data_IF_453089774667
#
_entry.id   IF_453089774667
#
_cell.length_a   1.000
_cell.length_b   1.000
_cell.length_c   1.000
_cell.angle_alpha   90.00
_cell.angle_beta   90.00
_cell.angle_gamma   90.00
#
_symmetry.space_group_name_H-M   'P 1'
#
loop_
_entity.id
_entity.type
_entity.pdbx_description
1 polymer ?
#
# COMPACT_ATOMS: atom_id res chain seq x y z
N UNK A 1 -9.61 -39.44 65.45
CA UNK A 1 -10.72 -39.65 64.59
C UNK A 1 -10.83 -38.40 63.33
N UNK A 2 -10.28 -39.16 62.80
CA UNK A 2 -11.52 -39.80 61.71
C UNK A 2 -12.43 -38.49 60.87
N UNK A 3 -12.42 -38.53 59.61
CA UNK A 3 -12.83 -38.92 58.75
C UNK A 3 -12.32 -38.39 57.29
N UNK A 4 -11.87 -39.47 56.92
CA UNK A 4 -11.53 -39.50 55.57
C UNK A 4 -12.94 -39.92 54.56
N UNK A 5 -13.61 -38.83 54.25
CA UNK A 5 -14.61 -39.04 53.28
C UNK A 5 -13.65 -39.82 51.97
N UNK A 6 -14.74 -40.67 51.72
CA UNK A 6 -14.59 -41.53 50.54
C UNK A 6 -15.20 -40.79 49.51
N UNK A 7 -14.43 -40.16 49.23
CA UNK A 7 -14.73 -39.26 47.94
C UNK A 7 -14.99 -40.49 46.58
N UNK A 8 -16.08 -40.93 46.65
CA UNK A 8 -16.73 -41.73 44.91
C UNK A 8 -16.06 -41.15 43.97
N UNK A 9 -15.02 -41.37 43.33
CA UNK A 9 -14.52 -40.77 42.23
C UNK A 9 -15.44 -41.50 40.98
N UNK A 10 -16.79 -40.64 41.14
CA UNK A 10 -17.70 -40.64 39.66
C UNK A 10 -17.45 -39.14 39.17
N UNK A 11 -16.57 -39.64 38.17
CA UNK A 11 -16.33 -38.69 37.34
C UNK A 11 -17.84 -37.75 36.45
N UNK A 12 -17.65 -36.73 37.13
CA UNK A 12 -19.24 -35.81 36.61
C UNK A 12 -19.69 -36.19 35.09
N UNK A 13 -20.93 -36.15 35.00
CA UNK A 13 -21.07 -36.87 33.38
C UNK A 13 -22.47 -35.90 33.37
N UNK A 14 -22.75 -35.67 32.25
CA UNK A 14 -24.32 -34.84 31.50
C UNK A 14 -24.77 -36.26 30.59
N UNK A 15 -26.02 -36.22 31.22
CA UNK A 15 -27.11 -37.20 30.41
C UNK A 15 -27.41 -36.67 29.29
N UNK A 16 -28.03 -37.49 28.56
CA UNK A 16 -28.85 -37.28 26.77
C UNK A 16 -29.86 -36.28 27.04
N UNK A 17 -30.83 -36.20 28.15
CA UNK A 17 -31.41 -35.60 28.56
C UNK A 17 -31.12 -34.04 28.97
N UNK A 18 -29.91 -33.90 29.68
CA UNK A 18 -29.57 -32.41 29.68
C UNK A 18 -29.55 -31.96 28.77
N UNK A 19 -28.79 -31.97 28.05
CA UNK A 19 -28.08 -31.64 26.49
C UNK A 19 -29.17 -31.40 25.21
N UNK A 20 -30.25 -32.41 25.98
CA UNK A 20 -31.81 -31.62 25.13
C UNK A 20 -32.59 -30.82 25.62
N UNK A 21 -32.14 -30.42 26.78
CA UNK A 21 -32.83 -29.33 27.75
C UNK A 21 -31.85 -28.22 27.33
N UNK A 22 -30.66 -28.25 27.77
CA UNK A 22 -29.77 -27.36 27.37
C UNK A 22 -29.68 -26.43 26.08
N UNK A 23 -29.65 -27.66 24.58
CA UNK A 23 -30.01 -27.00 23.56
C UNK A 23 -31.23 -26.72 22.62
N UNK A 24 -32.50 -27.01 23.81
CA UNK A 24 -33.41 -27.17 23.30
C UNK A 24 -34.13 -28.15 22.03
N UNK A 25 -33.60 -28.96 22.00
CA UNK A 25 -33.52 -30.04 20.93
C UNK A 25 -34.39 -31.19 21.67
N UNK A 26 -34.98 -31.80 20.33
CA UNK A 26 -35.56 -33.03 21.23
C UNK A 26 -34.94 -34.26 21.55
N UNK A 27 -34.80 -35.09 22.93
CA UNK A 27 -34.11 -36.38 23.02
C UNK A 27 -33.68 -37.37 21.80
N UNK A 28 -34.54 -37.30 21.01
CA UNK A 28 -34.31 -38.66 20.28
C UNK A 28 -33.52 -37.83 19.04
N UNK A 29 -33.09 -36.44 19.03
CA UNK A 29 -32.46 -36.00 18.01
C UNK A 29 -30.80 -35.96 18.35
N UNK A 30 -30.85 -35.65 19.91
CA UNK A 30 -29.32 -35.79 20.85
C UNK A 30 -29.24 -37.10 20.58
N UNK A 31 -29.86 -38.06 20.89
CA UNK A 31 -29.53 -40.01 20.63
C UNK A 31 -29.05 -39.82 19.39
N UNK A 32 -29.53 -40.08 18.29
CA UNK A 32 -29.46 -39.99 17.06
C UNK A 32 -28.12 -39.20 16.65
N UNK A 33 -27.67 -37.75 17.13
CA UNK A 33 -26.48 -37.23 16.86
C UNK A 33 -25.20 -38.02 17.65
N UNK A 34 -25.73 -38.50 18.78
CA UNK A 34 -24.55 -39.12 19.73
C UNK A 34 -24.28 -40.73 18.89
N UNK A 35 -25.46 -41.10 18.55
CA UNK A 35 -24.95 -42.37 17.40
C UNK A 35 -23.83 -42.49 16.67
N UNK A 36 -23.98 -41.20 15.69
CA UNK A 36 -23.54 -40.89 14.52
C UNK A 36 -21.91 -40.41 15.06
N UNK A 37 -21.91 -39.60 16.15
CA UNK A 37 -20.15 -38.81 16.43
C UNK A 37 -20.03 -40.49 17.15
N UNK A 38 -20.67 -41.44 17.48
CA UNK A 38 -19.63 -42.92 17.86
C UNK A 38 -19.71 -43.34 16.53
N UNK A 39 -20.35 -43.43 15.66
CA UNK A 39 -19.83 -44.51 14.48
C UNK A 39 -18.82 -43.32 13.36
N UNK A 40 -18.62 -42.48 13.71
CA UNK A 40 -17.64 -41.75 13.32
C UNK A 40 -16.52 -41.74 14.04
N UNK A 41 -16.13 -42.63 15.11
CA UNK A 41 -15.35 -42.57 16.15
C UNK A 41 -14.75 -41.02 16.47
N UNK A 42 -16.00 -40.04 16.93
CA UNK A 42 -15.20 -38.86 17.23
C UNK A 42 -16.00 -38.76 18.90
N UNK A 43 -16.27 -39.54 19.08
CA UNK A 43 -16.47 -39.96 20.48
C UNK A 43 -15.77 -40.44 21.26
N UNK A 44 -15.46 -40.25 22.23
CA UNK A 44 -13.68 -40.72 23.07
C UNK A 44 -14.50 -42.00 24.41
N UNK A 45 -15.59 -41.93 24.94
CA UNK A 45 -16.32 -42.83 25.56
C UNK A 45 -17.41 -43.58 24.32
N UNK A 46 -17.23 -45.29 24.62
CA UNK A 46 -18.71 -45.90 24.29
C UNK A 46 -19.98 -45.34 24.34
N UNK A 47 -20.66 -45.38 23.39
CA UNK A 47 -22.38 -45.31 23.86
C UNK A 47 -22.91 -46.54 24.95
N UNK A 48 -23.15 -46.13 26.23
CA UNK A 48 -23.61 -47.06 27.48
C UNK A 48 -25.30 -46.24 26.98
N UNK A 49 -26.14 -46.90 26.79
CA UNK A 49 -27.34 -46.78 27.07
C UNK A 49 -27.65 -46.97 28.80
N UNK A 50 -28.48 -46.28 29.49
CA UNK A 50 -28.76 -46.05 31.17
C UNK A 50 -29.94 -45.94 30.94
N UNK A 51 -30.78 -47.24 31.78
CA UNK A 51 -32.14 -47.06 31.54
C UNK A 51 -32.56 -46.20 32.48
N UNK A 52 -33.80 -45.34 32.65
CA UNK A 52 -34.44 -44.65 33.21
C UNK A 52 -36.22 -44.76 33.23
N UNK A 53 -36.96 -44.66 34.63
CA UNK A 53 -37.94 -44.21 34.11
C UNK A 53 -38.68 -42.59 34.18
N UNK A 54 -39.98 -42.62 33.45
CA UNK A 54 -40.45 -41.37 33.45
C UNK A 54 -42.08 -41.55 33.07
N UNK A 55 -42.59 -41.31 33.86
CA UNK A 55 -43.94 -41.34 33.82
C UNK A 55 -44.69 -42.64 34.26
N UNK A 56 -44.02 -43.82 34.62
CA UNK A 56 -44.35 -45.02 34.80
C UNK A 56 -43.66 -45.95 33.95
N UNK A 57 -42.87 -45.68 32.95
CA UNK A 57 -41.83 -46.14 31.56
C UNK A 57 -40.76 -46.23 31.61
N UNK A 58 -40.11 -47.04 30.92
CA UNK A 58 -38.65 -47.74 31.23
C UNK A 58 -38.16 -46.83 29.90
N UNK A 59 -37.22 -45.64 29.53
CA UNK A 59 -36.57 -45.39 28.23
C UNK A 59 -35.07 -45.52 28.64
N UNK A 60 -34.67 -45.32 27.74
CA UNK A 60 -32.86 -45.03 27.73
C UNK A 60 -32.55 -43.60 27.31
N UNK A 61 -31.61 -43.97 28.07
CA UNK A 61 -30.73 -41.97 27.71
C UNK A 61 -28.94 -42.76 27.75
N UNK A 62 -28.18 -41.69 27.06
CA UNK A 62 -26.74 -41.74 27.11
C UNK A 62 -26.38 -40.75 28.48
N UNK A 63 -24.86 -41.47 28.71
CA UNK A 63 -23.89 -40.29 29.94
C UNK A 63 -23.22 -39.70 29.09
N UNK A 64 -22.32 -39.15 29.06
CA UNK A 64 -21.49 -38.13 28.42
C UNK A 64 -20.24 -38.07 29.65
N UNK A 65 -19.17 -38.20 29.04
CA UNK A 65 -17.88 -37.00 29.59
C UNK A 65 -18.28 -35.69 29.21
N UNK A 66 -17.29 -34.75 29.87
CA UNK A 66 -17.13 -33.43 29.59
C UNK A 66 -16.96 -33.13 28.13
N UNK A 67 -16.20 -34.07 27.85
CA UNK A 67 -15.44 -33.67 25.96
C UNK A 67 -16.59 -34.03 25.11
N UNK A 68 -17.44 -35.13 25.35
CA UNK A 68 -18.40 -35.47 24.21
C UNK A 68 -19.60 -34.70 24.78
N UNK A 69 -19.98 -34.11 25.91
CA UNK A 69 -20.95 -33.83 25.88
C UNK A 69 -20.85 -32.03 25.32
N UNK A 70 -19.89 -31.44 25.36
CA UNK A 70 -19.17 -30.25 24.68
C UNK A 70 -18.90 -30.38 23.20
N UNK A 71 -19.02 -31.31 22.66
CA UNK A 71 -18.84 -32.35 21.34
C UNK A 71 -20.17 -31.98 20.76
N UNK A 72 -21.24 -32.63 21.74
CA UNK A 72 -22.58 -32.51 21.19
C UNK A 72 -23.38 -31.28 20.92
N UNK A 73 -22.84 -30.81 22.34
CA UNK A 73 -23.77 -29.43 22.04
C UNK A 73 -23.19 -28.45 21.17
N UNK A 74 -21.82 -28.44 20.72
CA UNK A 74 -21.49 -27.94 19.36
C UNK A 74 -21.92 -27.60 18.16
N UNK A 75 -22.68 -29.40 18.03
CA UNK A 75 -23.56 -30.06 16.98
C UNK A 75 -24.27 -29.83 16.21
N UNK A 76 -25.13 -30.00 17.99
CA UNK A 76 -26.46 -29.33 18.06
C UNK A 76 -26.82 -28.14 18.35
N UNK A 77 -26.04 -27.18 18.75
CA UNK A 77 -26.43 -25.85 18.55
C UNK A 77 -25.16 -24.98 17.94
N UNK A 78 -25.77 -24.74 16.51
CA UNK A 78 -24.82 -23.66 15.57
C UNK A 78 -24.39 -22.34 15.94
N UNK A 79 -25.46 -21.90 17.10
CA UNK A 79 -25.17 -20.55 17.52
C UNK A 79 -24.13 -20.73 18.61
N UNK A 80 -23.80 -21.67 19.11
CA UNK A 80 -23.17 -21.75 20.23
C UNK A 80 -21.49 -22.31 19.78
N UNK A 81 -21.37 -22.74 18.59
CA UNK A 81 -20.15 -22.46 17.66
C UNK A 81 -19.74 -21.62 17.06
N UNK A 82 -20.91 -21.00 16.57
CA UNK A 82 -21.05 -19.15 16.12
C UNK A 82 -20.20 -18.50 17.31
N UNK A 83 -20.96 -18.22 18.26
CA UNK A 83 -20.23 -17.59 19.85
C UNK A 83 -18.64 -17.62 19.81
N UNK A 84 -18.53 -18.93 19.69
CA UNK A 84 -17.29 -19.72 19.93
C UNK A 84 -16.44 -19.00 18.54
N UNK A 85 -16.79 -19.08 17.55
CA UNK A 85 -16.02 -18.74 16.33
C UNK A 85 -15.66 -17.52 16.66
N UNK A 86 -16.82 -15.98 16.44
CA UNK A 86 -16.45 -15.00 16.98
C UNK A 86 -15.67 -14.77 17.60
N UNK A 87 -15.77 -15.33 19.28
CA UNK A 87 -14.94 -15.46 20.42
C UNK A 87 -13.41 -15.66 19.68
N UNK A 88 -12.98 -16.21 18.97
CA UNK A 88 -11.65 -16.95 18.21
C UNK A 88 -11.01 -15.43 17.72
N UNK A 89 -12.20 -15.29 16.80
CA UNK A 89 -11.67 -14.06 15.38
C UNK A 89 -11.30 -13.12 16.55
N UNK A 90 -12.25 -12.59 17.02
CA UNK A 90 -11.55 -11.15 17.90
C UNK A 90 -10.00 -11.33 18.82
N UNK A 91 -9.92 -12.76 19.21
CA UNK A 91 -8.67 -13.08 19.77
C UNK A 91 -7.59 -12.93 19.30
N UNK A 92 -8.15 -13.02 17.82
CA UNK A 92 -6.78 -13.47 16.31
C UNK A 92 -6.71 -11.75 16.52
N UNK A 93 -7.69 -10.88 15.80
CA UNK A 93 -7.98 -9.83 15.66
C UNK A 93 -6.30 -8.82 16.71
N UNK A 94 -6.85 -9.15 17.90
CA UNK A 94 -6.00 -8.74 18.92
C UNK A 94 -4.80 -9.10 19.02
N UNK A 95 -4.79 -10.05 18.81
CA UNK A 95 -2.98 -10.79 18.76
C UNK A 95 -2.27 -10.53 17.39
N UNK A 96 -3.08 -10.11 15.94
CA UNK A 96 -2.00 -9.84 15.05
C UNK A 96 -1.77 -8.17 15.30
N UNK A 97 -2.20 -7.77 16.33
CA UNK A 97 -1.86 -6.07 16.39
C UNK A 97 -0.45 -6.18 17.08
N UNK A 98 0.81 -5.42 17.04
CA UNK A 98 1.63 -5.38 17.50
C UNK A 98 1.41 -4.86 18.93
N UNK A 99 2.07 -5.12 19.83
CA UNK A 99 1.93 -4.75 21.25
C UNK A 99 1.52 -3.37 21.81
N UNK A 100 2.62 -2.60 20.90
CA UNK A 100 2.19 -1.06 20.82
C UNK A 100 0.61 -0.53 20.44
N UNK A 101 0.28 -0.93 19.61
CA UNK A 101 -0.80 -0.98 18.73
C UNK A 101 -2.00 -1.33 19.48
N UNK A 102 -2.25 -2.52 20.36
CA UNK A 102 -3.25 -2.80 21.30
C UNK A 102 -4.06 -1.86 22.19
N UNK A 103 -2.85 -0.81 22.73
CA UNK A 103 -3.67 0.50 23.40
C UNK A 103 -3.81 1.34 22.63
N UNK A 104 -4.15 1.51 21.44
CA UNK A 104 -4.66 2.57 21.14
C UNK A 104 -5.82 3.02 20.60
N UNK A 105 -6.19 4.23 20.69
CA UNK A 105 -7.86 4.03 20.74
C UNK A 105 -7.94 4.44 19.23
N UNK A 106 -9.39 4.44 18.39
CA UNK A 106 -9.72 4.33 17.41
C UNK A 106 -9.02 5.67 16.62
N UNK A 107 -9.08 6.83 17.27
CA UNK A 107 -9.04 7.98 16.42
C UNK A 107 -7.27 7.95 16.53
N UNK A 108 -6.53 7.32 17.67
CA UNK A 108 -4.64 7.50 16.98
C UNK A 108 -4.41 6.45 16.11
N UNK A 109 -5.38 4.89 15.97
CA UNK A 109 -5.32 4.45 14.49
C UNK A 109 -5.37 5.20 13.34
N UNK A 110 -6.56 5.74 13.23
CA UNK A 110 -7.01 6.73 11.93
C UNK A 110 -5.77 7.72 11.52
N UNK A 111 -5.33 8.39 12.46
CA UNK A 111 -4.23 9.62 12.70
C UNK A 111 -2.98 9.03 12.01
N UNK A 112 -2.50 7.28 12.58
CA UNK A 112 -1.72 6.94 12.09
C UNK A 112 -1.91 6.48 10.67
N UNK A 113 -2.79 5.81 10.27
CA UNK A 113 -3.30 5.64 8.52
C UNK A 113 -2.88 6.88 7.55
N UNK A 114 -3.53 8.12 8.08
CA UNK A 114 -3.58 9.47 7.67
C UNK A 114 -2.20 9.62 7.57
N UNK A 115 -1.25 9.51 8.44
CA UNK A 115 0.07 9.63 8.85
C UNK A 115 0.93 8.45 7.61
N UNK A 116 0.60 7.62 7.80
CA UNK A 116 1.40 6.88 6.70
C UNK A 116 0.62 6.93 5.54
N UNK A 117 -0.42 7.44 4.85
CA UNK A 117 -0.47 7.92 3.48
C UNK A 117 -0.19 9.17 3.18
N UNK A 118 0.30 10.23 4.26
CA UNK A 118 0.86 11.55 3.88
C UNK A 118 2.41 11.04 3.75
N UNK A 119 3.10 9.91 4.48
CA UNK A 119 4.16 9.83 4.24
C UNK A 119 4.50 8.91 2.76
N UNK A 120 3.53 8.63 2.13
CA UNK A 120 3.81 7.64 1.20
C UNK A 120 3.51 8.55 0.08
N UNK A 121 2.43 9.15 0.05
CA UNK A 121 2.72 10.65 -0.82
C UNK A 121 3.55 11.43 -1.26
N UNK A 122 4.76 11.73 -0.01
CA UNK A 122 5.86 13.15 0.19
C UNK A 122 6.87 11.93 -0.24
N UNK A 123 6.95 10.41 -0.22
CA UNK A 123 8.17 9.72 -0.68
C UNK A 123 7.88 9.35 -1.93
N UNK A 124 7.00 9.66 -2.70
CA UNK A 124 5.95 9.12 -3.82
C UNK A 124 6.50 10.60 -4.85
N UNK A 125 6.52 11.67 -4.25
CA UNK A 125 6.73 13.36 -4.68
C UNK A 125 8.39 13.51 -4.82
N UNK A 126 9.03 12.68 -3.77
CA UNK A 126 10.98 12.63 -3.47
C UNK A 126 11.29 11.98 -4.41
N UNK A 127 10.71 10.82 -4.86
CA UNK A 127 11.15 10.00 -5.78
C UNK A 127 10.89 10.49 -7.02
N UNK A 128 9.80 11.29 -7.61
CA UNK A 128 9.31 11.90 -8.77
C UNK A 128 10.87 12.86 -9.26
N UNK A 129 10.76 14.17 -7.76
CA UNK A 129 11.78 14.49 -8.15
C UNK A 129 12.99 14.71 -8.04
N UNK A 130 13.58 13.17 -7.51
CA UNK A 130 15.00 13.22 -7.70
C UNK A 130 15.29 12.37 -9.21
N UNK A 131 14.38 11.64 -9.52
CA UNK A 131 14.61 11.01 -11.20
C UNK A 131 14.29 12.04 -12.06
N UNK A 132 13.71 13.19 -11.84
CA UNK A 132 13.61 14.31 -12.39
C UNK A 132 15.35 15.18 -12.91
N UNK A 133 16.07 15.56 -11.62
CA UNK A 133 17.49 15.98 -10.86
C UNK A 133 17.87 15.00 -11.89
N UNK A 134 18.08 13.86 -11.60
CA UNK A 134 18.76 12.77 -11.91
C UNK A 134 19.09 12.63 -13.53
N UNK A 135 18.02 12.71 -14.29
CA UNK A 135 17.44 12.85 -15.92
C UNK A 135 18.31 14.37 -16.42
N UNK A 136 18.13 15.32 -15.85
CA UNK A 136 18.38 16.82 -15.81
C UNK A 136 19.63 16.40 -15.63
N UNK A 137 20.49 15.87 -14.66
CA UNK A 137 21.96 16.20 -14.53
C UNK A 137 22.96 15.15 -15.21
N UNK A 138 22.27 13.84 -16.19
CA UNK A 138 22.58 13.07 -17.05
C UNK A 138 23.01 14.03 -18.62
N UNK A 139 21.56 14.31 -18.25
CA UNK A 139 21.63 15.49 -20.34
C UNK A 139 22.43 16.53 -19.90
N UNK A 140 22.51 17.26 -19.01
CA UNK A 140 23.38 17.90 -18.81
C UNK A 140 24.98 17.61 -18.57
N UNK A 141 25.23 16.70 -18.57
CA UNK A 141 26.42 15.95 -18.69
C UNK A 141 26.68 15.39 -20.48
N UNK A 142 25.58 15.29 -21.22
CA UNK A 142 25.97 14.77 -22.41
C UNK A 142 25.48 16.05 -23.16
N UNK A 143 25.51 17.03 -22.99
CA UNK A 143 25.71 18.51 -23.56
C UNK A 143 24.51 19.22 -24.00
N UNK A 144 23.51 19.58 -23.49
CA UNK A 144 22.21 20.24 -23.96
C UNK A 144 22.23 21.65 -24.42
N UNK A 145 22.11 21.95 -25.75
CA UNK A 145 22.49 23.20 -26.22
C UNK A 145 21.02 23.88 -25.55
N UNK A 146 20.91 25.18 -25.82
CA UNK A 146 19.95 26.33 -25.57
C UNK A 146 18.59 26.34 -25.61
N UNK A 147 18.22 25.46 -26.97
CA UNK A 147 16.97 25.21 -27.60
C UNK A 147 16.56 24.01 -26.88
N UNK A 148 17.37 23.01 -26.73
CA UNK A 148 17.23 21.43 -25.85
C UNK A 148 17.03 21.80 -24.73
N UNK A 149 17.47 22.72 -23.46
CA UNK A 149 17.02 23.00 -22.38
C UNK A 149 15.91 23.79 -22.45
N UNK A 150 15.50 24.92 -23.38
CA UNK A 150 14.47 25.34 -23.47
C UNK A 150 12.55 24.77 -23.97
N UNK A 151 13.12 23.73 -24.19
CA UNK A 151 12.14 22.47 -25.26
C UNK A 151 11.58 22.11 -23.70
N UNK A 152 12.58 21.88 -22.28
CA UNK A 152 11.93 21.81 -21.41
C UNK A 152 11.13 22.47 -20.36
N UNK A 153 10.63 23.63 -20.71
CA UNK A 153 10.08 24.77 -20.32
C UNK A 153 9.08 25.05 -20.86
N UNK A 154 7.80 25.37 -20.42
CA UNK A 154 6.46 26.06 -20.81
C UNK A 154 6.43 26.99 -21.48
N UNK A 155 5.78 27.44 -22.85
CA UNK A 155 5.54 28.53 -23.27
C UNK A 155 6.96 29.19 -24.15
N UNK A 156 8.09 28.70 -23.85
CA UNK A 156 8.82 29.49 -24.40
C UNK A 156 9.50 29.26 -26.17
N UNK A 157 9.51 30.21 -26.69
CA UNK A 157 9.66 30.23 -28.38
C UNK A 157 10.85 29.80 -28.76
N UNK A 158 10.91 28.69 -28.76
CA UNK A 158 12.35 27.75 -29.43
C UNK A 158 12.87 28.30 -30.39
N UNK A 159 12.11 29.14 -31.47
CA UNK A 159 12.83 29.46 -32.50
C UNK A 159 13.33 30.74 -32.23
N UNK A 160 13.26 31.82 -31.07
CA UNK A 160 14.03 32.74 -31.14
C UNK A 160 14.72 32.55 -29.91
N UNK A 161 14.61 31.41 -29.34
CA UNK A 161 15.73 31.30 -27.84
C UNK A 161 16.97 31.53 -28.78
N UNK A 162 17.93 31.13 -29.59
CA UNK A 162 19.16 31.25 -29.95
C UNK A 162 19.10 32.78 -30.69
N UNK A 163 18.00 33.79 -31.39
CA UNK A 163 18.42 34.86 -32.25
C UNK A 163 18.41 35.98 -30.70
N UNK A 164 17.62 35.61 -29.85
CA UNK A 164 17.81 36.61 -28.57
C UNK A 164 19.05 36.25 -27.54
N UNK A 165 19.89 35.40 -27.44
CA UNK A 165 21.55 35.10 -27.18
C UNK A 165 21.95 36.16 -27.95
N UNK A 166 22.04 35.62 -29.50
CA UNK A 166 22.84 36.70 -30.21
C UNK A 166 22.73 38.26 -30.58
N UNK A 167 21.10 38.64 -29.86
CA UNK A 167 21.19 40.06 -30.22
C UNK A 167 21.79 40.59 -28.37
N UNK A 168 21.83 39.70 -27.52
CA UNK A 168 22.43 40.00 -26.14
C UNK A 168 24.03 39.71 -26.02
N UNK A 169 24.77 39.59 -27.00
CA UNK A 169 26.09 39.57 -27.48
C UNK A 169 26.43 38.32 -26.63
N UNK A 170 25.58 37.66 -25.68
CA UNK A 170 26.01 35.83 -25.49
C UNK A 170 26.33 34.75 -26.46
N UNK A 171 25.97 34.92 -27.83
CA UNK A 171 26.28 34.11 -28.74
C UNK A 171 26.71 34.60 -29.93
N UNK A 172 27.47 34.14 -30.93
CA UNK A 172 27.66 34.85 -32.07
C UNK A 172 27.42 33.97 -33.58
N UNK A 173 26.82 34.71 -34.07
CA UNK A 173 26.52 33.49 -35.49
C UNK A 173 27.08 33.01 -36.28
N UNK A 174 27.95 32.09 -36.92
CA UNK A 174 28.53 31.90 -37.48
C UNK A 174 28.20 31.49 -38.95
N UNK A 175 28.60 30.46 -40.10
CA UNK A 175 28.53 30.16 -41.68
C UNK A 175 27.85 28.58 -41.37
N UNK A 176 28.41 28.41 -39.76
CA UNK A 176 28.18 26.86 -39.63
C UNK A 176 27.28 26.45 -38.60
N UNK A 177 26.63 27.18 -37.63
CA UNK A 177 25.85 27.39 -36.61
C UNK A 177 25.35 28.50 -35.69
N UNK A 178 26.25 28.30 -34.01
CA UNK A 178 26.11 29.31 -33.08
C UNK A 178 27.50 28.57 -32.71
N UNK A 179 28.57 29.67 -31.92
CA UNK A 179 29.52 30.26 -30.97
C UNK A 179 29.40 30.96 -30.15
N UNK A 180 29.81 30.59 -28.61
CA UNK A 180 30.27 31.17 -27.31
C UNK A 180 30.84 32.44 -27.78
N UNK A 181 30.32 33.47 -27.37
CA UNK A 181 30.93 35.02 -27.21
C UNK A 181 32.42 34.91 -26.31
N UNK A 182 33.37 35.30 -26.20
CA UNK A 182 34.39 35.16 -25.84
C UNK A 182 34.57 34.93 -23.96
N UNK A 183 33.58 36.34 -23.56
CA UNK A 183 33.21 36.59 -22.41
C UNK A 183 32.38 35.32 -21.61
N UNK A 184 31.26 34.54 -22.16
CA UNK A 184 30.95 33.55 -21.85
C UNK A 184 31.09 31.90 -22.00
N UNK A 185 32.20 32.10 -23.15
CA UNK A 185 32.99 30.51 -23.10
C UNK A 185 33.43 30.25 -22.04
N UNK A 186 33.50 28.80 -21.62
CA UNK A 186 33.49 27.65 -20.71
C UNK A 186 32.84 27.85 -19.64
N UNK A 187 32.20 29.23 -19.49
CA UNK A 187 31.46 29.71 -18.18
C UNK A 187 29.78 29.31 -18.52
N UNK A 188 28.96 29.84 -19.30
CA UNK A 188 27.26 29.44 -19.62
C UNK A 188 27.69 28.70 -20.66
N UNK A 189 28.56 28.55 -21.77
CA UNK A 189 28.82 27.61 -23.05
C UNK A 189 29.66 26.98 -23.32
N UNK A 190 30.02 26.29 -23.98
CA UNK A 190 30.92 25.22 -24.62
C UNK A 190 30.31 25.11 -26.13
N UNK A 191 31.89 25.02 -27.11
CA UNK A 191 31.18 24.86 -28.09
C UNK A 191 31.58 23.28 -28.71
N UNK A 192 30.68 22.40 -29.79
CA UNK A 192 31.21 21.86 -30.39
C UNK A 192 31.04 21.74 -31.64
N UNK A 193 32.16 20.88 -32.34
CA UNK A 193 32.39 20.53 -33.79
C UNK A 193 32.17 19.27 -34.29
N UNK A 194 30.93 19.15 -35.46
CA UNK A 194 30.84 17.44 -35.73
C UNK A 194 30.91 17.87 -37.44
N UNK A 195 30.83 16.59 -37.86
CA UNK A 195 30.28 16.71 -39.44
C UNK A 195 29.14 16.26 -39.58
N UNK A 196 27.91 16.97 -40.32
CA UNK A 196 26.91 16.47 -40.67
C UNK A 196 26.74 14.85 -41.57
N UNK A 197 25.58 14.37 -41.43
CA UNK A 197 25.47 13.44 -42.58
C UNK A 197 26.14 13.79 -44.02
N UNK A 198 26.11 15.17 -44.44
CA UNK A 198 26.56 15.28 -45.51
C UNK A 198 27.87 15.77 -45.53
N UNK A 199 28.73 15.53 -44.70
CA UNK A 199 30.00 15.63 -44.51
C UNK A 199 30.51 17.31 -44.30
N UNK A 200 29.29 18.19 -44.29
CA UNK A 200 29.71 19.72 -43.86
C UNK A 200 29.69 19.88 -42.39
N UNK A 201 30.92 20.67 -42.19
CA UNK A 201 31.21 20.80 -40.64
C UNK A 201 30.40 22.27 -39.93
N UNK A 202 29.91 21.31 -38.87
CA UNK A 202 28.84 22.23 -38.05
C UNK A 202 29.41 22.49 -37.09
N UNK A 203 28.58 23.86 -36.25
CA UNK A 203 29.06 24.12 -34.87
C UNK A 203 27.76 24.30 -33.86
N UNK A 204 27.76 23.60 -32.86
CA UNK A 204 27.11 23.19 -31.85
C UNK A 204 27.27 24.60 -30.48
N UNK A 205 26.53 25.29 -29.57
CA UNK A 205 26.94 25.66 -28.71
C UNK A 205 26.12 24.86 -27.72
N UNK A 206 26.53 24.08 -26.64
CA UNK A 206 26.20 23.63 -25.18
C UNK A 206 26.57 23.90 -24.08
N UNK A 207 25.44 23.71 -23.21
CA UNK A 207 25.39 24.80 -21.77
C UNK A 207 26.56 23.81 -21.10
N UNK A 208 27.05 24.98 -20.12
CA UNK A 208 27.23 24.15 -18.82
C UNK A 208 26.19 24.48 -17.61
N UNK A 209 26.71 23.38 -16.59
CA UNK A 209 25.57 23.81 -15.38
C UNK A 209 25.41 25.03 -14.82
N UNK A 210 26.21 26.04 -15.05
CA UNK A 210 26.26 27.23 -14.76
C UNK A 210 25.68 28.10 -16.18
N UNK A 211 25.32 27.63 -16.89
CA UNK A 211 24.77 28.34 -17.95
C UNK A 211 23.28 27.77 -18.01
N UNK A 212 23.31 26.73 -17.97
CA UNK A 212 21.85 25.82 -17.55
C UNK A 212 20.59 26.68 -16.40
N UNK A 213 21.55 27.14 -15.56
CA UNK A 213 21.17 28.02 -14.49
C UNK A 213 20.76 29.23 -14.41
N UNK A 214 21.80 29.94 -14.92
CA UNK A 214 21.69 31.35 -15.90
C UNK A 214 20.67 31.68 -17.09
N UNK A 215 20.32 30.30 -17.82
CA UNK A 215 19.67 30.37 -18.93
C UNK A 215 17.83 30.64 -18.37
N UNK A 216 17.41 29.26 -17.01
CA UNK A 216 16.51 29.30 -15.96
C UNK A 216 16.26 30.44 -15.51
N UNK A 217 17.19 31.41 -14.73
CA UNK A 217 17.20 32.67 -14.41
C UNK A 217 16.20 33.94 -15.00
N UNK A 218 16.82 33.46 -16.74
CA UNK A 218 16.37 34.07 -17.47
C UNK A 218 14.82 34.43 -18.15
N UNK A 219 14.53 32.72 -18.01
CA UNK A 219 13.24 32.19 -18.15
C UNK A 219 12.15 32.86 -17.28
N UNK A 220 12.84 32.81 -15.89
CA UNK A 220 12.01 33.32 -14.21
C UNK A 220 11.41 34.74 -14.54
N UNK A 221 12.81 35.81 -14.95
CA UNK A 221 12.42 37.03 -14.98
C UNK A 221 12.16 37.11 -16.14
N UNK A 222 11.01 36.46 -16.89
CA UNK A 222 10.55 37.01 -18.02
C UNK A 222 11.17 37.35 -19.64
N UNK A 223 12.54 37.40 -19.39
CA UNK A 223 13.73 37.44 -20.21
C UNK A 223 13.45 36.35 -21.31
N UNK A 224 12.88 35.62 -22.05
CA UNK A 224 12.75 34.78 -22.96
C UNK A 224 11.30 35.91 -23.44
N UNK A 225 11.73 34.79 -25.36
CA UNK A 225 10.42 35.23 -25.83
C UNK A 225 9.75 34.16 -25.96
N UNK A 226 8.52 34.25 -25.58
CA UNK A 226 6.91 33.37 -24.84
C UNK A 226 6.57 33.05 -26.11
N UNK A 227 5.71 32.06 -26.56
CA UNK A 227 4.85 31.62 -27.67
C UNK A 227 3.46 33.06 -27.39
N UNK A 228 2.75 33.09 -28.73
CA UNK A 228 1.68 34.02 -28.74
C UNK A 228 0.36 33.18 -28.03
N UNK A 229 0.79 32.03 -27.97
CA UNK A 229 -0.99 31.61 -27.01
C UNK A 229 -0.60 30.93 -25.76
N UNK A 230 0.68 31.51 -25.73
CA UNK A 230 1.05 31.25 -24.17
C UNK A 230 -0.22 31.86 -22.68
N UNK A 231 -0.53 30.83 -21.38
CA UNK A 231 -1.06 30.73 -20.63
C UNK A 231 -0.94 31.81 -19.39
N UNK A 232 0.11 32.52 -19.43
CA UNK A 232 1.36 33.51 -18.56
C UNK A 232 1.82 33.24 -17.56
N UNK A 233 1.74 31.19 -17.49
CA UNK A 233 1.49 30.75 -15.94
C UNK A 233 3.37 29.96 -16.46
N UNK A 234 4.38 30.35 -15.76
CA UNK A 234 5.47 29.93 -15.79
C UNK A 234 5.71 28.50 -14.94
N UNK A 235 5.24 26.95 -16.29
CA UNK A 235 5.48 25.76 -15.66
C UNK A 235 6.37 25.15 -16.02
N UNK A 236 7.15 24.56 -15.81
CA UNK A 236 8.62 23.21 -16.65
C UNK A 236 7.87 22.20 -16.29
N UNK A 237 8.00 21.36 -17.47
CA UNK A 237 7.96 19.83 -17.74
C UNK A 237 8.94 19.06 -16.50
N UNK A 238 9.38 19.10 -15.59
CA UNK A 238 10.35 18.82 -14.83
C UNK A 238 9.32 18.21 -13.76
N UNK A 239 7.80 19.01 -13.31
CA UNK A 239 6.87 18.96 -12.22
C UNK A 239 5.65 18.81 -13.11
N UNK A 240 5.46 19.22 -14.07
CA UNK A 240 3.99 19.19 -14.38
C UNK A 240 3.57 17.62 -15.30
N UNK A 241 3.09 16.74 -14.60
CA UNK A 241 2.21 15.83 -15.56
C UNK A 241 1.14 15.42 -14.57
N UNK A 242 0.27 16.61 -13.96
CA UNK A 242 -0.67 16.63 -13.69
C UNK A 242 -2.20 16.18 -14.84
N UNK A 243 -2.10 14.63 -14.39
CA UNK A 243 -3.56 13.92 -14.60
C UNK A 243 -4.40 14.73 -15.41
N UNK A 244 -4.37 13.64 -16.50
CA UNK A 244 -5.68 13.39 -17.55
C UNK A 244 -5.71 12.11 -16.82
N UNK A 245 -6.76 12.48 -15.67
CA UNK A 245 -8.15 11.38 -15.42
C UNK A 245 -9.29 11.92 -15.54
N UNK A 246 -9.76 11.06 -16.73
CA UNK A 246 -11.05 11.34 -17.27
C UNK A 246 -12.26 12.38 -16.48
#
# INVERSE_FOLDING_TARGET
>A
MTDLVLRNNCSPTMSSREIADLTGSRHDNVKRSAERLAADQILTSPLEGSDYEHRGNIYQEYRFNKRDSLVLVARLSPEFTAAVVDRWQYLEEQAALPSWARNLTKEARIALEDLSSQVDHYKGETNRLNAVCNDLAENLKAGLTPVEFCRMLNGVNLNRVQPVLVERKRLLRTPHGYRSAAAYRDKLFTERRYLNRDDRPCEKVVLTQKGAKWLYAQYEQGRLEMRKDWDGHYSHVLFDDQENVA
#
